data_IF_458108540700
#
_entry.id   IF_458108540700
#
_cell.length_a   1.000
_cell.length_b   1.000
_cell.length_c   1.000
_cell.angle_alpha   90.00
_cell.angle_beta   90.00
_cell.angle_gamma   90.00
#
_symmetry.space_group_name_H-M   'P 1'
#
loop_
_entity.id
_entity.type
_entity.pdbx_description
1 polymer ?
#
# COMPACT_ATOMS: atom_id res chain seq x y z
N UNK A 1 22.77 -14.35 6.39
CA UNK A 1 22.40 -13.70 7.36
C UNK A 1 22.61 -14.28 8.82
N UNK A 2 23.33 -13.64 9.79
CA UNK A 2 23.52 -14.23 11.47
C UNK A 2 22.31 -13.96 11.78
N UNK A 3 22.14 -15.28 12.95
CA UNK A 3 21.03 -15.07 13.87
C UNK A 3 20.57 -13.21 14.48
N UNK A 4 19.61 -12.78 14.18
CA UNK A 4 19.25 -11.48 15.53
C UNK A 4 19.57 -10.66 14.58
N UNK A 5 19.81 -10.77 13.01
CA UNK A 5 20.58 -9.69 11.96
C UNK A 5 18.96 -9.44 11.12
N UNK A 6 18.61 -8.53 11.10
CA UNK A 6 17.25 -8.22 9.73
C UNK A 6 18.18 -6.69 8.85
N UNK A 7 17.75 -6.77 7.73
CA UNK A 7 17.77 -5.74 6.71
C UNK A 7 16.78 -4.67 6.85
N UNK A 8 16.02 -5.21 8.05
CA UNK A 8 14.60 -3.83 8.50
C UNK A 8 15.79 -2.51 9.23
N UNK A 9 15.17 -1.51 9.01
CA UNK A 9 15.84 -0.24 9.06
C UNK A 9 15.26 0.77 8.99
N UNK A 10 15.36 1.26 10.46
CA UNK A 10 14.22 2.43 11.09
C UNK A 10 14.70 4.01 11.48
N UNK A 11 14.75 5.17 11.47
CA UNK A 11 14.97 6.34 11.14
C UNK A 11 13.97 7.05 11.37
N UNK A 12 13.85 8.64 11.71
CA UNK A 12 12.80 9.58 12.22
C UNK A 12 11.75 9.72 11.00
N UNK A 13 12.39 9.76 9.72
CA UNK A 13 11.58 10.34 8.85
C UNK A 13 11.19 8.96 7.44
N UNK A 14 11.87 7.66 7.56
CA UNK A 14 11.76 6.53 6.74
C UNK A 14 12.14 5.61 7.62
N UNK A 15 11.27 4.43 6.74
CA UNK A 15 11.78 2.80 7.26
C UNK A 15 12.23 2.43 5.95
N UNK A 16 12.41 0.88 6.14
CA UNK A 16 12.43 -0.44 5.54
C UNK A 16 12.32 -1.07 6.03
N UNK A 17 11.11 -1.66 5.66
CA UNK A 17 10.83 -3.34 6.95
C UNK A 17 11.19 -4.20 5.85
N UNK A 18 11.85 -5.11 6.04
CA UNK A 18 12.22 -6.28 5.54
C UNK A 18 10.77 -7.44 5.39
N UNK A 19 11.21 -8.51 5.12
CA UNK A 19 10.33 -9.81 5.01
C UNK A 19 10.95 -10.22 6.23
N UNK A 20 12.10 -10.43 6.82
CA UNK A 20 12.74 -11.07 8.27
C UNK A 20 12.44 -10.04 9.35
N UNK A 21 11.89 -9.23 9.12
CA UNK A 21 11.76 -8.33 10.50
C UNK A 21 10.12 -8.27 11.01
N UNK A 22 9.43 -9.15 9.90
CA UNK A 22 7.80 -8.99 10.24
C UNK A 22 7.61 -9.80 11.48
N UNK A 23 6.69 -9.68 12.23
CA UNK A 23 6.52 -9.94 13.66
C UNK A 23 5.01 -10.33 13.18
N UNK A 24 4.67 -11.51 13.63
CA UNK A 24 2.93 -11.79 13.17
C UNK A 24 2.58 -11.27 14.89
N UNK A 25 1.11 -10.76 14.36
CA UNK A 25 0.08 -9.93 15.32
C UNK A 25 -0.88 -10.69 15.27
N UNK A 26 -1.42 -10.59 16.37
CA UNK A 26 -2.97 -10.96 16.56
C UNK A 26 -3.79 -9.62 16.34
N UNK A 27 -4.62 -9.65 15.39
CA UNK A 27 -5.47 -8.47 15.41
C UNK A 27 -6.62 -8.96 15.68
N UNK A 28 -7.61 -7.91 16.47
CA UNK A 28 -9.22 -7.75 16.15
C UNK A 28 -9.77 -8.23 14.60
N UNK A 29 -10.40 -8.76 14.65
CA UNK A 29 -11.26 -8.92 13.39
C UNK A 29 -10.86 -9.96 12.74
N UNK A 30 -9.52 -10.21 12.72
CA UNK A 30 -8.80 -11.08 11.61
C UNK A 30 -8.63 -12.49 12.37
N UNK A 31 -8.76 -13.67 11.60
CA UNK A 31 -9.09 -14.95 12.16
C UNK A 31 -8.35 -15.92 11.13
N UNK A 32 -8.01 -17.07 10.86
CA UNK A 32 -7.06 -17.95 10.15
C UNK A 32 -6.30 -17.41 9.30
N UNK A 33 -5.31 -16.63 9.76
CA UNK A 33 -4.23 -15.91 9.16
C UNK A 33 -3.19 -15.28 9.54
N UNK A 34 -1.98 -14.94 9.63
CA UNK A 34 -1.14 -14.97 9.17
C UNK A 34 -1.27 -12.73 8.91
N UNK A 35 -1.42 -12.33 10.67
CA UNK A 35 -1.41 -10.96 10.08
C UNK A 35 0.01 -10.43 10.38
N UNK A 36 0.72 -8.82 9.77
CA UNK A 36 1.86 -8.57 10.40
C UNK A 36 1.71 -6.82 10.01
N UNK A 37 1.86 -5.98 11.44
CA UNK A 37 1.67 -4.90 11.46
C UNK A 37 3.18 -4.38 10.89
N UNK A 38 2.94 -3.31 9.64
CA UNK A 38 4.14 -3.18 8.82
C UNK A 38 4.47 -1.68 9.14
N UNK A 39 3.65 -0.71 8.89
CA UNK A 39 3.63 0.28 9.15
C UNK A 39 2.51 1.09 10.34
N UNK A 40 2.53 1.55 10.78
CA UNK A 40 1.39 2.01 12.19
C UNK A 40 2.06 3.24 12.55
N UNK A 41 1.14 4.27 13.18
CA UNK A 41 0.64 5.32 13.80
C UNK A 41 1.88 5.34 15.02
N UNK A 42 2.24 4.45 15.61
CA UNK A 42 4.07 4.04 16.53
C UNK A 42 4.79 4.86 16.03
N UNK A 43 4.87 4.83 15.07
CA UNK A 43 6.27 4.90 13.92
C UNK A 43 6.40 6.56 13.69
N UNK A 44 5.37 7.03 13.66
CA UNK A 44 4.52 8.39 13.46
C UNK A 44 3.96 8.96 11.63
N UNK A 45 3.50 7.63 11.36
CA UNK A 45 3.05 7.56 10.27
C UNK A 45 1.33 8.12 10.72
N UNK A 46 0.60 8.42 9.10
CA UNK A 46 -0.56 8.43 9.51
C UNK A 46 -1.59 7.67 9.16
N UNK A 47 -0.71 6.37 8.59
CA UNK A 47 -1.47 5.55 7.95
C UNK A 47 -1.13 3.80 8.56
N UNK A 48 -1.97 3.11 8.64
CA UNK A 48 -1.36 1.91 9.40
C UNK A 48 -1.36 0.85 7.72
N UNK A 49 -0.04 0.28 7.46
CA UNK A 49 0.37 -1.24 6.60
C UNK A 49 0.09 -2.53 7.25
N UNK A 50 -0.69 -3.02 6.74
CA UNK A 50 -0.84 -4.22 7.11
C UNK A 50 0.06 -5.45 6.22
N UNK A 51 0.43 -6.77 5.93
CA UNK A 51 0.40 -7.77 5.18
C UNK A 51 -0.36 -8.84 5.91
N UNK A 52 -1.20 -9.41 5.15
CA UNK A 52 -2.32 -10.71 6.02
C UNK A 52 -2.07 -11.72 4.84
N UNK A 53 -2.02 -12.75 5.16
CA UNK A 53 -1.52 -14.31 4.43
C UNK A 53 -2.79 -15.55 5.44
N UNK A 54 -3.75 -15.58 4.06
CA UNK A 54 -4.64 -15.97 5.24
C UNK A 54 -4.13 -17.61 4.88
N UNK A 55 -4.90 -18.08 5.57
CA UNK A 55 -5.04 -19.93 5.63
C UNK A 55 -6.52 -20.27 5.24
N UNK A 56 -6.77 -21.35 4.74
CA UNK A 56 -8.14 -22.01 4.26
C UNK A 56 -8.92 -21.57 4.98
N UNK A 57 -9.95 -21.34 4.94
CA UNK A 57 -11.08 -20.72 5.94
C UNK A 57 -10.71 -19.33 6.63
N UNK A 58 -9.79 -18.86 5.83
CA UNK A 58 -9.24 -17.61 6.52
C UNK A 58 -10.53 -16.25 6.88
N UNK A 59 -10.24 -15.26 7.60
CA UNK A 59 -11.34 -14.37 6.97
C UNK A 59 -10.79 -12.66 7.74
N UNK A 60 -11.14 -11.85 7.73
CA UNK A 60 -10.29 -10.93 8.01
C UNK A 60 -12.22 -9.60 7.80
N UNK A 61 -12.28 -8.61 8.78
CA UNK A 61 -13.18 -7.78 9.26
C UNK A 61 -12.82 -6.47 9.56
N UNK A 62 -13.34 -5.28 9.14
CA UNK A 62 -12.83 -4.27 9.59
C UNK A 62 -14.02 -3.70 9.75
N UNK A 63 -14.32 -3.16 10.95
CA UNK A 63 -15.63 -2.63 11.57
C UNK A 63 -15.82 -1.55 10.89
N UNK A 64 -17.00 -0.93 10.60
CA UNK A 64 -17.95 0.39 10.10
C UNK A 64 -17.24 1.59 11.40
N UNK A 65 -16.33 2.35 11.49
CA UNK A 65 -15.68 3.00 12.62
C UNK A 65 -15.22 4.84 11.03
N UNK A 66 -14.41 5.30 12.14
CA UNK A 66 -13.68 6.30 11.59
C UNK A 66 -12.32 6.57 10.19
N UNK A 67 -11.95 5.19 10.28
CA UNK A 67 -11.14 4.77 9.42
C UNK A 67 -11.39 4.32 8.05
N UNK A 68 -11.17 4.73 7.57
CA UNK A 68 -11.26 3.99 5.44
C UNK A 68 -9.96 3.09 5.55
N UNK A 69 -10.46 2.20 4.94
CA UNK A 69 -9.91 0.76 4.42
C UNK A 69 -9.62 0.66 2.85
N UNK A 70 -8.35 0.73 2.11
CA UNK A 70 -8.51 0.12 1.11
C UNK A 70 -7.08 -1.23 1.15
N UNK A 71 -7.35 -2.30 0.20
CA UNK A 71 -7.19 -3.51 0.34
C UNK A 71 -6.41 -3.75 -1.14
N UNK A 72 -5.45 -4.54 -1.34
CA UNK A 72 -5.27 -5.33 -2.49
C UNK A 72 -4.56 -6.30 -2.40
N UNK A 73 -4.74 -7.00 -3.32
CA UNK A 73 -4.81 -8.67 -3.25
C UNK A 73 -3.34 -8.52 -4.11
N UNK A 74 -2.21 -9.46 -3.11
CA UNK A 74 -0.84 -9.87 -3.92
C UNK A 74 -0.76 -10.87 -4.37
N UNK A 75 -1.65 -11.99 -4.34
CA UNK A 75 -1.54 -13.18 -4.57
C UNK A 75 -2.85 -13.69 -3.93
N UNK A 76 -3.52 -15.14 -4.77
CA UNK A 76 -4.62 -15.74 -4.92
C UNK A 76 -5.97 -14.71 -4.91
N UNK A 77 -6.91 -15.16 -4.44
CA UNK A 77 -8.37 -14.44 -3.86
C UNK A 77 -9.18 -14.02 -3.25
N UNK A 78 -9.85 -13.68 -3.01
CA UNK A 78 -11.16 -14.07 -1.80
C UNK A 78 -12.35 -13.34 -2.27
N UNK A 79 -13.29 -13.30 -1.56
CA UNK A 79 -14.34 -12.48 -1.72
C UNK A 79 -14.35 -11.04 -0.89
N UNK A 80 -14.70 -9.80 -1.86
CA UNK A 80 -14.34 -8.78 -0.44
C UNK A 80 -15.94 -8.41 -0.78
N UNK A 81 -16.59 -7.82 1.04
CA UNK A 81 -18.20 -7.02 0.81
C UNK A 81 -17.35 -5.90 1.28
N UNK A 82 -18.42 -4.84 1.48
CA UNK A 82 -18.72 -3.86 2.00
C UNK A 82 -20.16 -3.51 2.05
N UNK A 83 -20.75 -3.48 3.27
CA UNK A 83 -21.79 -3.52 3.60
C UNK A 83 -22.87 -4.81 3.26
N UNK A 84 -24.12 -4.48 1.90
CA UNK A 84 -24.74 -5.43 1.65
C UNK A 84 -24.10 -5.87 0.25
N UNK A 85 -23.05 -5.09 -0.25
CA UNK A 85 -22.32 -5.43 -1.44
C UNK A 85 -21.16 -6.39 -1.39
N UNK A 86 -20.97 -6.94 -2.55
CA UNK A 86 -19.60 -8.35 -2.64
C UNK A 86 -19.49 -8.37 -4.08
N UNK A 87 -18.24 -8.43 -3.56
CA UNK A 87 -17.11 -9.02 -5.30
C UNK A 87 -16.27 -10.04 -4.94
N UNK A 88 -16.13 -11.31 -6.21
CA UNK A 88 -14.79 -11.46 -5.86
C UNK A 88 -13.49 -11.00 -6.06
N UNK A 89 -12.59 -10.76 -5.79
CA UNK A 89 -11.32 -10.59 -6.00
C UNK A 89 -10.10 -11.67 -6.34
N UNK A 90 -9.54 -11.45 -7.14
CA UNK A 90 -8.60 -12.22 -7.95
C UNK A 90 -6.99 -11.39 -7.88
N UNK A 91 -6.20 -11.49 -8.08
CA UNK A 91 -4.58 -10.85 -7.79
C UNK A 91 -4.96 -9.84 -8.65
N UNK A 92 -4.47 -8.82 -8.30
CA UNK A 92 -4.26 -7.37 -8.63
C UNK A 92 -5.83 -6.95 -8.26
N UNK A 93 -6.77 -7.46 -7.91
CA UNK A 93 -8.49 -6.71 -7.41
C UNK A 93 -7.89 -5.75 -5.86
N UNK A 94 -8.49 -5.26 -6.02
CA UNK A 94 -8.66 -3.93 -5.01
C UNK A 94 -9.59 -3.80 -4.50
N UNK A 95 -9.90 -3.24 -3.20
CA UNK A 95 -11.21 -2.62 -3.02
C UNK A 95 -11.08 -1.76 -1.58
N UNK A 96 -11.96 -0.69 -1.70
CA UNK A 96 -11.67 0.83 -1.09
C UNK A 96 -12.92 0.89 -0.67
N UNK A 97 -12.72 0.88 0.94
CA UNK A 97 -14.16 1.01 2.03
C UNK A 97 -14.18 2.25 2.72
N UNK A 98 -14.85 3.73 2.49
CA UNK A 98 -14.64 4.52 3.20
C UNK A 98 -14.99 4.79 4.22
N UNK A 99 -14.93 5.42 5.09
CA UNK A 99 -15.24 5.51 6.97
C UNK A 99 -16.62 5.20 6.77
N UNK A 100 -17.05 4.84 8.25
CA UNK A 100 -18.32 4.57 8.24
C UNK A 100 -18.92 3.26 7.66
N UNK A 101 -17.99 2.70 6.50
CA UNK A 101 -18.76 1.32 5.83
C UNK A 101 -17.85 0.37 6.91
N UNK A 102 -18.43 -1.01 6.86
CA UNK A 102 -17.49 -2.15 7.31
C UNK A 102 -17.16 -3.20 6.10
N UNK A 103 -16.17 -3.72 6.22
CA UNK A 103 -15.31 -4.67 5.19
C UNK A 103 -14.99 -5.59 5.62
N UNK A 104 -15.38 -6.50 4.96
CA UNK A 104 -15.13 -8.11 5.19
C UNK A 104 -14.44 -8.65 3.68
N UNK A 105 -13.00 -9.53 3.90
CA UNK A 105 -12.85 -10.67 3.12
C UNK A 105 -12.99 -12.04 4.07
N UNK A 106 -13.79 -12.76 2.91
CA UNK A 106 -13.85 -14.20 3.30
C UNK A 106 -14.03 -15.23 2.01
N UNK A 107 -13.54 -16.32 2.22
CA UNK A 107 -13.43 -17.41 1.60
C UNK A 107 -11.89 -17.02 0.78
N UNK A 108 -11.12 -16.84 1.28
CA UNK A 108 -9.91 -16.45 0.81
C UNK A 108 -9.69 -18.34 -0.09
N UNK A 109 -8.62 -18.20 -1.63
CA UNK A 109 -8.45 -19.02 -1.81
C UNK A 109 -6.89 -19.75 -0.89
N UNK A 110 -6.25 -20.60 -1.12
CA UNK A 110 -5.21 -21.30 -0.50
C UNK A 110 -3.93 -20.24 -0.66
N UNK A 111 -3.22 -19.79 0.40
CA UNK A 111 -1.72 -19.05 0.40
C UNK A 111 -2.34 -17.35 -0.15
N UNK A 112 -3.98 -16.84 -0.63
CA UNK A 112 -4.24 -15.53 -0.18
C UNK A 112 -3.25 -14.43 0.57
N UNK A 113 -2.96 -13.68 -0.13
CA UNK A 113 -1.72 -12.50 0.97
C UNK A 113 -2.55 -10.96 -0.14
N UNK A 114 -2.53 -10.25 1.08
CA UNK A 114 -3.31 -8.90 0.82
C UNK A 114 -2.30 -8.04 1.51
N UNK A 115 -2.00 -6.55 1.05
CA UNK A 115 -1.72 -5.75 1.66
C UNK A 115 -3.41 -4.85 2.27
N UNK A 116 -3.35 -4.23 3.41
CA UNK A 116 -4.16 -3.21 3.97
C UNK A 116 -3.11 -1.84 3.99
N UNK A 117 -4.26 -0.41 3.75
CA UNK A 117 -4.05 0.61 4.56
C UNK A 117 -5.32 0.90 4.82
N UNK A 118 -4.67 1.87 5.90
CA UNK A 118 -5.80 2.53 7.20
C UNK A 118 -5.52 3.72 7.44
N UNK A 119 -6.36 4.63 7.43
CA UNK A 119 -6.08 5.78 7.96
C UNK A 119 -7.80 6.50 8.58
N UNK A 120 -7.55 7.38 9.44
CA UNK A 120 -8.69 8.28 9.50
C UNK A 120 -8.56 9.12 8.14
N UNK A 121 -10.30 9.76 7.81
CA UNK A 121 -10.66 9.89 6.78
C UNK A 121 -10.99 11.78 7.34
N UNK A 122 -10.12 12.44 6.33
CA UNK A 122 -10.26 14.06 6.76
C UNK A 122 -11.23 14.96 6.05
N UNK A 123 -12.12 15.19 6.37
CA UNK A 123 -13.11 15.53 5.76
C UNK A 123 -13.18 17.06 5.43
N UNK A 124 -13.12 17.21 3.80
CA UNK A 124 -13.38 18.77 3.34
C UNK A 124 -14.88 18.95 3.68
N UNK A 125 -14.84 20.54 4.14
CA UNK A 125 -16.20 21.58 4.14
C UNK A 125 -16.82 21.26 2.32
N UNK A 126 -17.88 21.14 2.84
CA UNK A 126 -18.66 20.91 1.18
C UNK A 126 -18.37 20.11 0.14
N UNK A 127 -17.45 18.75 0.81
CA UNK A 127 -17.02 18.26 -0.66
C UNK A 127 -17.69 16.63 0.59
N UNK A 128 -18.43 16.54 -0.99
CA UNK A 128 -19.39 14.96 0.08
C UNK A 128 -18.24 13.48 -0.25
N UNK A 129 -18.24 12.40 0.77
CA UNK A 129 -16.89 11.78 1.26
C UNK A 129 -16.93 10.84 -0.29
N UNK A 130 -15.99 10.19 -0.21
CA UNK A 130 -15.99 8.97 -1.15
C UNK A 130 -16.98 7.86 -1.24
N UNK A 131 -16.75 7.18 -2.42
CA UNK A 131 -17.50 6.31 -2.62
C UNK A 131 -17.01 4.98 -2.38
N UNK A 132 -17.79 3.92 -2.14
CA UNK A 132 -16.81 2.53 -2.34
C UNK A 132 -16.69 2.17 -3.57
N UNK A 133 -15.28 1.47 -3.72
CA UNK A 133 -14.32 1.53 -4.75
C UNK A 133 -13.78 -0.29 -5.00
N UNK A 134 -14.45 -0.98 -5.83
CA UNK A 134 -14.21 -2.32 -6.74
C UNK A 134 -13.35 -2.05 -7.52
N UNK A 135 -12.09 -2.78 -7.73
CA UNK A 135 -11.65 -3.00 -9.11
C UNK A 135 -10.68 -4.20 -9.42
N UNK A 136 -9.78 -4.00 -10.34
CA UNK A 136 -8.47 -4.66 -10.76
C UNK A 136 -7.84 -3.86 -11.54
N UNK A 137 -6.41 -3.88 -10.59
CA UNK A 137 -5.11 -3.31 -11.93
C UNK A 137 -5.20 -3.33 -13.04
N UNK A 138 -5.80 -5.20 -14.02
CA UNK A 138 -5.30 -5.48 -15.10
C UNK A 138 -6.25 -4.21 -15.94
N UNK A 139 -7.65 -3.54 -15.48
CA UNK A 139 -8.57 -2.88 -16.21
C UNK A 139 -8.13 -1.56 -16.05
N UNK A 140 -7.22 -1.22 -15.30
CA UNK A 140 -6.16 0.61 -15.28
C UNK A 140 -5.32 0.25 -16.16
N UNK A 141 -5.32 1.57 -17.33
CA UNK A 141 -4.16 1.73 -18.05
C UNK A 141 -2.94 2.22 -16.97
N UNK A 142 -2.06 2.04 -17.29
CA UNK A 142 -0.70 2.58 -16.78
C UNK A 142 -0.41 3.99 -17.75
N UNK A 143 0.02 4.84 -17.32
CA UNK A 143 0.18 6.16 -18.01
C UNK A 143 2.02 6.46 -17.67
N UNK A 144 3.00 6.82 -18.84
CA UNK A 144 3.64 7.26 -18.73
C UNK A 144 4.01 8.36 -17.43
N UNK A 145 4.79 7.75 -16.44
CA UNK A 145 5.21 9.60 -15.55
C UNK A 145 6.34 9.99 -16.05
N UNK A 146 5.71 11.29 -15.92
CA UNK A 146 6.51 12.65 -16.39
C UNK A 146 6.72 12.41 -17.81
N UNK A 147 6.14 11.35 -18.68
CA UNK A 147 6.69 11.51 -19.95
C UNK A 147 7.72 10.41 -20.40
N UNK A 148 8.36 9.33 -19.09
CA UNK A 148 8.97 8.20 -19.57
C UNK A 148 8.05 7.05 -19.77
N UNK A 149 7.89 6.54 -21.06
CA UNK A 149 7.43 5.11 -20.96
C UNK A 149 7.76 3.78 -20.14
N UNK A 150 9.09 3.94 -19.69
CA UNK A 150 9.74 2.72 -19.04
C UNK A 150 9.43 2.77 -17.43
N UNK A 151 8.61 3.89 -16.90
CA UNK A 151 7.90 4.00 -15.96
C UNK A 151 6.72 4.38 -15.73
N UNK A 152 6.07 3.74 -15.31
CA UNK A 152 4.46 3.39 -16.07
C UNK A 152 3.39 4.00 -14.61
N UNK A 153 2.47 4.54 -14.31
CA UNK A 153 1.96 4.33 -13.26
C UNK A 153 0.34 4.47 -13.44
N UNK A 154 -0.18 3.31 -12.63
CA UNK A 154 -1.60 3.21 -12.38
C UNK A 154 -2.36 3.77 -11.32
N UNK A 155 -3.34 4.83 -11.22
CA UNK A 155 -3.87 5.64 -10.34
C UNK A 155 -5.41 4.33 -10.15
N UNK A 156 -5.50 3.82 -9.15
CA UNK A 156 -6.06 2.51 -8.72
C UNK A 156 -7.64 3.32 -8.11
N UNK A 157 -7.79 4.21 -7.15
CA UNK A 157 -8.49 4.87 -6.45
C UNK A 157 -8.66 6.26 -7.64
N UNK A 158 -9.80 7.02 -7.38
CA UNK A 158 -10.36 8.02 -8.01
C UNK A 158 -9.31 9.42 -7.42
N UNK A 159 -8.60 10.17 -8.29
CA UNK A 159 -7.92 11.42 -7.92
C UNK A 159 -9.10 12.69 -7.54
N UNK A 160 -9.97 12.55 -6.92
CA UNK A 160 -10.64 13.64 -7.13
C UNK A 160 -10.57 14.11 -5.29
N UNK A 161 -11.42 15.45 -4.94
CA UNK A 161 -11.70 15.61 -3.39
C UNK A 161 -12.24 15.37 -2.69
N UNK A 162 -13.15 14.15 -2.95
CA UNK A 162 -13.62 13.00 -2.00
C UNK A 162 -12.82 12.42 -1.73
N UNK A 163 -11.97 12.09 -1.80
CA UNK A 163 -10.52 11.18 -1.72
C UNK A 163 -9.72 12.11 -0.40
N UNK A 164 -8.89 11.45 0.20
CA UNK A 164 -7.85 11.88 0.86
C UNK A 164 -6.85 10.93 0.79
N UNK A 165 -7.34 9.77 -0.18
CA UNK A 165 -6.17 8.20 0.22
C UNK A 165 -5.90 8.31 -1.47
N UNK A 166 -4.92 7.98 -1.79
CA UNK A 166 -4.35 7.72 -3.31
C UNK A 166 -3.47 6.03 -2.90
N UNK A 167 -4.01 5.22 -3.80
CA UNK A 167 -3.17 4.06 -4.13
C UNK A 167 -2.72 3.99 -5.75
N UNK A 168 -1.81 3.68 -5.64
CA UNK A 168 -1.64 3.34 -7.01
C UNK A 168 -0.30 2.22 -7.16
N UNK A 169 0.02 2.03 -8.29
CA UNK A 169 0.83 1.19 -9.02
C UNK A 169 2.18 1.66 -9.87
N UNK A 170 2.97 1.98 -9.05
CA UNK A 170 4.39 2.19 -9.91
C UNK A 170 5.34 0.55 -10.98
N UNK A 171 5.32 1.07 -12.35
CA UNK A 171 5.99 -0.47 -12.50
C UNK A 171 7.18 0.91 -13.48
N UNK A 172 8.68 -0.05 -12.90
CA UNK A 172 9.75 0.73 -13.68
C UNK A 172 10.84 -0.80 -14.89
N UNK A 173 10.93 -0.36 -16.25
CA UNK A 173 12.10 -1.30 -16.89
C UNK A 173 13.21 -1.13 -16.15
N UNK A 174 13.60 -2.16 -16.65
CA UNK A 174 15.36 -2.17 -15.89
C UNK A 174 16.01 -0.79 -16.35
N UNK A 175 16.42 0.01 -15.38
CA UNK A 175 17.08 1.08 -15.63
C UNK A 175 16.41 2.19 -15.62
N UNK A 176 15.22 2.25 -15.61
CA UNK A 176 14.14 3.35 -15.19
C UNK A 176 13.68 3.66 -13.90
N UNK A 177 13.50 4.87 -13.67
CA UNK A 177 13.63 6.28 -12.36
C UNK A 177 13.54 6.66 -12.20
N UNK A 178 12.98 7.11 -10.73
CA UNK A 178 12.41 8.55 -10.67
C UNK A 178 13.08 9.63 -11.45
N UNK A 179 12.52 11.03 -12.12
CA UNK A 179 13.25 11.72 -12.98
C UNK A 179 14.20 12.57 -12.11
N UNK A 180 13.72 12.59 -10.81
CA UNK A 180 14.27 13.33 -9.74
C UNK A 180 14.57 12.87 -8.55
N UNK A 181 14.96 13.56 -7.11
CA UNK A 181 14.95 13.32 -6.14
C UNK A 181 13.54 13.92 -5.54
N UNK A 182 12.50 13.46 -5.70
CA UNK A 182 10.98 13.99 -4.56
C UNK A 182 11.36 14.55 -3.11
N UNK A 183 10.67 15.45 -3.15
CA UNK A 183 10.32 16.05 -2.21
C UNK A 183 9.10 17.09 -1.99
N UNK A 184 8.00 15.95 -0.91
CA UNK A 184 6.58 16.88 -0.88
C UNK A 184 5.61 16.37 0.45
N UNK A 185 4.88 17.21 0.92
CA UNK A 185 4.44 17.31 1.67
C UNK A 185 3.54 15.91 2.17
N UNK A 186 3.23 14.97 0.96
CA UNK A 186 2.21 13.41 0.98
C UNK A 186 3.56 12.65 1.61
N UNK A 187 2.55 11.86 2.74
CA UNK A 187 3.43 10.28 3.18
C UNK A 187 3.47 9.45 2.70
N UNK A 188 4.23 8.37 2.21
CA UNK A 188 3.95 6.82 1.92
C UNK A 188 4.16 5.91 2.50
N UNK A 189 3.54 5.08 2.22
CA UNK A 189 3.47 3.81 2.58
C UNK A 189 3.64 2.59 1.17
N UNK A 190 4.46 2.26 0.97
CA UNK A 190 4.35 1.21 -0.03
C UNK A 190 4.59 -0.21 0.32
N UNK A 191 4.94 -1.19 -0.49
CA UNK A 191 5.32 -2.47 -0.46
C UNK A 191 5.73 -2.65 -2.45
N UNK A 192 6.78 -3.36 -2.19
CA UNK A 192 7.99 -4.43 -3.37
C UNK A 192 6.70 -5.27 -3.92
N UNK A 193 6.10 -5.15 -5.03
CA UNK A 193 5.85 -6.29 -5.38
C UNK A 193 6.28 -7.34 -6.46
N UNK A 194 7.25 -7.19 -6.78
CA UNK A 194 7.55 -7.54 -7.73
C UNK A 194 9.57 -6.86 -8.15
N UNK A 195 10.50 -7.43 -8.66
CA UNK A 195 11.96 -6.73 -8.92
C UNK A 195 12.36 -6.67 -7.99
N UNK A 196 13.42 -5.60 -7.85
CA UNK A 196 14.05 -5.17 -6.92
C UNK A 196 15.14 -3.74 -7.57
N UNK A 197 15.70 -3.27 -6.99
CA UNK A 197 15.80 -1.75 -6.76
C UNK A 197 17.03 -1.68 -5.80
N UNK A 198 16.90 -0.07 -6.65
CA UNK A 198 17.90 1.02 -4.89
C UNK A 198 17.06 2.11 -4.51
N UNK A 199 16.50 1.81 -3.35
CA UNK A 199 15.83 2.90 -3.10
C UNK A 199 16.69 4.32 -2.32
N UNK A 200 16.59 5.44 -2.40
CA UNK A 200 17.24 7.08 -1.49
C UNK A 200 16.01 7.15 -0.39
N UNK A 201 16.32 7.21 0.52
CA UNK A 201 15.24 7.52 1.42
C UNK A 201 16.44 8.96 2.52
N UNK A 202 16.04 9.89 2.70
CA UNK A 202 17.13 10.92 2.69
C UNK A 202 17.99 10.91 2.24
N UNK A 203 19.73 10.94 3.35
CA UNK A 203 20.75 10.41 2.24
C UNK A 203 21.29 9.09 2.48
N UNK A 204 20.31 8.11 2.71
CA UNK A 204 20.85 6.74 2.74
C UNK A 204 20.07 6.21 2.07
N UNK A 205 21.25 5.19 0.90
CA UNK A 205 20.50 4.30 0.04
C UNK A 205 20.89 3.05 0.16
N UNK A 206 19.36 2.31 0.16
CA UNK A 206 18.67 0.57 -0.22
C UNK A 206 18.87 0.20 -0.91
N UNK A 207 19.51 -1.12 -1.02
CA UNK A 207 18.76 -2.29 -1.58
C UNK A 207 17.49 -2.51 -1.68
N UNK A 208 16.59 -2.49 -2.68
CA UNK A 208 15.19 -3.16 -1.94
C UNK A 208 14.60 -4.11 -2.96
N UNK A 209 13.67 -5.24 -2.95
CA UNK A 209 13.23 -6.50 -3.76
C UNK A 209 11.82 -6.52 -3.35
N UNK A 210 11.21 -7.39 -3.69
CA UNK A 210 9.99 -7.83 -3.82
C UNK A 210 9.65 -8.07 -2.41
N UNK A 211 9.00 -7.79 -1.75
CA UNK A 211 8.49 -7.95 -0.55
C UNK A 211 8.85 -6.97 0.78
N UNK A 212 9.91 -6.32 0.41
CA UNK A 212 10.05 -5.23 1.40
C UNK A 212 8.94 -4.09 1.09
N UNK A 213 8.75 -3.63 2.38
CA UNK A 213 8.00 -2.49 2.65
C UNK A 213 8.87 -1.01 3.17
N UNK A 214 8.18 0.21 2.48
CA UNK A 214 8.58 1.51 3.42
C UNK A 214 7.73 2.22 3.54
N UNK A 215 8.29 3.16 4.83
CA UNK A 215 7.60 4.05 4.66
C UNK A 215 8.41 5.61 4.95
N UNK A 216 7.45 6.72 4.22
CA UNK A 216 8.04 7.68 3.82
C UNK A 216 7.35 8.78 4.66
N UNK A 217 8.13 9.85 5.93
CA UNK A 217 7.37 10.52 6.43
C UNK A 217 7.00 11.49 5.34
N UNK A 218 6.27 13.43 5.70
CA UNK A 218 6.37 14.16 4.61
C UNK A 218 7.28 14.82 4.72
N UNK A 219 8.35 15.29 3.67
CA UNK A 219 8.94 15.83 3.20
C UNK A 219 10.32 14.76 3.30
N UNK A 220 10.21 13.56 3.41
CA UNK A 220 11.20 12.58 3.28
C UNK A 220 11.86 12.71 1.72
N UNK A 221 13.25 13.34 1.37
CA UNK A 221 13.52 13.36 0.13
C UNK A 221 14.04 11.83 -0.14
N UNK A 222 13.18 11.55 -1.66
CA UNK A 222 13.12 10.11 -1.55
C UNK A 222 13.33 9.85 -3.24
N UNK A 223 14.03 8.63 -3.65
CA UNK A 223 13.99 8.34 -5.36
C UNK A 223 14.78 7.18 -5.36
N UNK A 224 13.86 6.27 -6.65
CA UNK A 224 13.96 5.00 -6.78
C UNK A 224 14.62 4.90 -8.08
N UNK A 225 15.49 3.94 -8.63
CA UNK A 225 16.05 3.12 -9.59
C UNK A 225 15.71 1.84 -9.38
N UNK A 226 14.85 1.22 -10.54
CA UNK A 226 14.75 -0.83 -11.22
C UNK A 226 16.46 -1.03 -11.45
N UNK A 227 16.93 -2.08 -11.13
CA UNK A 227 18.65 -2.47 -11.37
C UNK A 227 18.27 -4.09 -11.02
N UNK A 228 17.27 -4.68 -11.59
CA UNK A 228 17.35 -5.99 -12.22
C UNK A 228 16.99 -6.22 -13.33
N UNK A 229 16.99 -7.83 -14.00
CA UNK A 229 17.17 -8.11 -15.24
C UNK A 229 15.56 -7.86 -15.98
N UNK A 230 14.89 -8.06 -14.85
CA UNK A 230 13.02 -8.03 -15.18
C UNK A 230 12.59 -6.11 -14.82
N UNK A 231 11.33 -6.08 -14.55
CA UNK A 231 10.77 -5.25 -14.56
C UNK A 231 10.71 -5.27 -12.56
N UNK A 232 10.51 -3.58 -12.15
CA UNK A 232 10.25 -3.79 -10.33
C UNK A 232 9.23 -2.83 -10.33
N UNK A 233 7.94 -3.44 -9.37
CA UNK A 233 6.70 -2.83 -9.23
C UNK A 233 6.68 -2.72 -8.11
N UNK A 234 5.98 -1.60 -7.62
CA UNK A 234 5.68 -1.22 -6.40
C UNK A 234 4.18 -0.49 -5.83
N UNK A 235 3.37 -1.18 -5.09
CA UNK A 235 2.39 -0.69 -5.13
C UNK A 235 2.45 0.45 -3.15
N UNK A 236 1.66 1.75 -3.49
CA UNK A 236 2.18 2.46 -2.51
C UNK A 236 0.62 3.60 -2.09
N UNK A 237 0.52 3.75 -1.16
CA UNK A 237 -0.39 5.00 -0.44
C UNK A 237 0.44 6.03 -0.26
N UNK A 238 -0.45 7.18 -0.60
CA UNK A 238 -0.42 8.63 -0.51
C UNK A 238 -1.37 8.87 0.15
N UNK A 239 -0.92 10.05 1.26
CA UNK A 239 -2.14 11.03 1.19
C UNK A 239 -2.00 12.22 0.15
N UNK A 240 -3.80 12.44 0.01
CA UNK A 240 -3.55 13.65 -1.07
C UNK A 240 -5.02 14.38 -0.43
N UNK A 241 -5.33 15.24 -1.39
CA UNK A 241 -6.21 16.30 -1.16
C UNK A 241 -6.11 17.14 0.28
N UNK A 242 -5.02 17.13 1.19
CA UNK A 242 -5.59 17.42 2.59
C UNK A 242 -4.41 18.33 2.97
N UNK A 243 -4.04 19.28 2.47
CA UNK A 243 -2.39 19.71 1.92
C UNK A 243 -2.77 21.08 3.30
N UNK A 244 -1.56 21.69 3.98
CA UNK A 244 -2.19 22.73 5.28
C UNK A 244 -2.41 24.34 4.47
N UNK A 245 -2.45 24.30 3.15
CA UNK A 245 -3.63 25.39 2.44
C UNK A 245 -4.40 25.27 1.43
N UNK A 246 -5.05 23.72 1.47
CA UNK A 246 -6.17 23.35 1.45
C UNK A 246 -7.70 23.78 2.21
#
# INVERSE_FOLDING_TARGET
MTFGETRTRVATRHALIAPDGHVPSVLPGISGAVANVIISPAMGANVTQLLIAFEEDGHAEFPAGDLETCVYIMEGGCVAGIDDASEPLEKGGFVFAPAGKRLELSRPARGTKVTVFQKYFDELEDVPGPAPVFGNEKNVEGQPFLGDPDARLKVLLPDTPSFDMAVNLFTYQPGARLPFVETHIMEHGLIMLEGEGVYRLEDSWYPVTAGDAIWMAPYCPQWFVAMGKGPASYLYYKDINRGPME
#
